data_IF_964598698678
#
_entry.id   IF_964598698678
#
_cell.length_a   1.000
_cell.length_b   1.000
_cell.length_c   1.000
_cell.angle_alpha   90.00
_cell.angle_beta   90.00
_cell.angle_gamma   90.00
#
_symmetry.space_group_name_H-M   'P 1'
#
loop_
_entity.id
_entity.type
_entity.pdbx_description
1 polymer ?
#
# COMPACT_ATOMS: atom_id res chain seq x y z
N UNK A 1 -21.03 -12.13 10.75
CA UNK A 1 -20.95 -12.98 12.17
C UNK A 1 -20.18 -13.57 12.07
N UNK A 2 -19.64 -14.96 10.93
CA UNK A 2 -18.19 -15.88 10.72
C UNK A 2 -17.10 -15.26 11.61
N UNK A 3 -16.30 -13.94 11.00
CA UNK A 3 -15.33 -13.32 11.46
C UNK A 3 -15.20 -13.21 13.48
N UNK A 4 -15.99 -12.82 13.87
CA UNK A 4 -16.03 -12.36 14.95
C UNK A 4 -15.83 -13.57 15.91
N UNK A 5 -16.74 -14.73 15.31
CA UNK A 5 -16.71 -16.51 16.26
C UNK A 5 -15.29 -17.15 15.65
N UNK A 6 -14.70 -16.87 15.02
CA UNK A 6 -13.25 -17.17 14.43
C UNK A 6 -12.13 -16.44 15.31
N UNK A 7 -12.39 -15.16 15.60
CA UNK A 7 -11.67 -14.16 16.17
C UNK A 7 -11.46 -14.50 17.97
N UNK A 8 -13.41 -14.88 18.29
CA UNK A 8 -13.15 -15.26 19.97
C UNK A 8 -12.17 -16.68 19.34
N UNK A 9 -12.43 -17.40 18.61
CA UNK A 9 -12.03 -18.78 18.56
C UNK A 9 -10.50 -18.78 18.63
N UNK A 10 -9.91 -17.85 18.33
CA UNK A 10 -8.34 -17.44 18.49
C UNK A 10 -8.06 -16.87 19.56
N UNK A 11 -8.61 -16.25 20.24
CA UNK A 11 -8.56 -15.54 21.75
C UNK A 11 -8.55 -16.48 22.67
N UNK A 12 -9.16 -17.67 22.77
CA UNK A 12 -9.41 -19.11 23.15
C UNK A 12 -7.96 -20.24 23.34
N UNK A 13 -7.01 -19.89 21.82
CA UNK A 13 -6.46 -20.67 21.59
C UNK A 13 -4.91 -19.99 21.92
N UNK A 14 -4.68 -18.39 21.53
CA UNK A 14 -3.80 -17.90 21.80
C UNK A 14 -3.43 -17.41 22.54
N UNK A 15 -4.33 -16.79 23.75
CA UNK A 15 -4.98 -15.76 24.41
C UNK A 15 -5.50 -14.71 24.19
N UNK A 16 -5.85 -13.71 25.13
CA UNK A 16 -6.50 -12.45 24.57
C UNK A 16 -5.29 -10.90 24.15
N UNK A 17 -4.26 -11.15 25.16
CA UNK A 17 -3.32 -10.37 24.99
C UNK A 17 -2.65 -10.62 23.07
N UNK A 18 -2.31 -11.96 23.30
CA UNK A 18 -1.48 -11.77 21.71
C UNK A 18 -2.52 -11.83 21.18
N UNK A 19 -3.71 -12.08 21.02
CA UNK A 19 -4.66 -11.17 19.96
C UNK A 19 -5.12 -9.92 19.24
N UNK A 20 -5.17 -9.21 21.06
CA UNK A 20 -5.61 -7.76 20.68
C UNK A 20 -3.56 -7.33 20.47
N UNK A 21 -2.95 -7.95 20.22
CA UNK A 21 -1.45 -7.55 19.38
C UNK A 21 -1.45 -7.54 18.41
N UNK A 22 -2.21 -9.02 17.85
CA UNK A 22 -2.64 -9.47 16.20
C UNK A 22 -2.87 -8.38 15.52
N UNK A 23 -4.18 -7.45 16.24
CA UNK A 23 -5.52 -6.80 15.94
C UNK A 23 -4.96 -5.61 15.82
N UNK A 24 -4.13 -5.12 16.96
CA UNK A 24 -3.29 -3.64 16.35
C UNK A 24 -2.84 -3.44 15.38
N UNK A 25 -1.63 -4.47 15.17
CA UNK A 25 -0.53 -4.52 13.86
C UNK A 25 -1.65 -4.35 12.65
N UNK A 26 -2.39 -5.58 13.16
CA UNK A 26 -3.44 -5.64 11.62
C UNK A 26 -3.96 -4.39 10.88
N UNK A 27 -4.65 -3.76 11.87
CA UNK A 27 -4.97 -2.04 11.78
C UNK A 27 -3.64 -1.28 11.52
N UNK A 28 -2.83 -1.18 11.88
CA UNK A 28 -1.99 -0.05 11.15
C UNK A 28 -0.96 -0.93 10.23
N UNK A 29 -1.66 -2.03 9.49
CA UNK A 29 -1.31 -2.23 8.27
C UNK A 29 -2.60 -2.18 7.16
N UNK A 30 -3.44 -1.51 7.83
CA UNK A 30 -4.81 -1.71 6.98
C UNK A 30 -5.54 -2.84 6.85
N UNK A 31 -5.20 -3.74 7.56
CA UNK A 31 -5.46 -5.66 7.65
C UNK A 31 -6.87 -5.39 7.92
N UNK A 32 -7.67 -6.18 7.64
CA UNK A 32 -8.98 -6.49 8.23
C UNK A 32 -9.43 -8.36 8.35
N UNK A 33 -8.43 -8.81 7.78
CA UNK A 33 -8.93 -10.19 6.90
C UNK A 33 -7.96 -11.22 8.45
N UNK A 34 -8.99 -11.92 8.99
CA UNK A 34 -8.96 -12.21 10.68
C UNK A 34 -8.14 -13.95 9.94
N UNK A 35 -7.89 -14.18 8.68
CA UNK A 35 -6.95 -15.37 8.18
C UNK A 35 -5.60 -14.79 8.16
N UNK A 36 -5.45 -13.78 8.13
CA UNK A 36 -3.69 -12.94 7.89
C UNK A 36 -3.70 -13.09 9.57
N UNK A 37 -4.60 -12.27 10.61
CA UNK A 37 -4.29 -12.43 11.31
C UNK A 37 -3.88 -14.04 12.25
N UNK A 38 -4.71 -15.02 12.01
CA UNK A 38 -4.32 -16.33 12.19
C UNK A 38 -3.25 -16.32 11.94
N UNK A 39 -2.67 -16.33 10.38
CA UNK A 39 -1.47 -16.64 10.32
C UNK A 39 -0.07 -16.03 10.94
N UNK A 40 -0.84 -14.73 11.21
CA UNK A 40 0.35 -14.05 12.15
C UNK A 40 0.53 -14.59 13.67
N UNK A 41 -0.31 -14.98 14.30
CA UNK A 41 -0.24 -15.51 15.50
C UNK A 41 0.40 -17.17 15.05
N UNK A 42 0.02 -17.74 14.07
CA UNK A 42 1.05 -19.07 13.83
C UNK A 42 2.29 -19.11 13.56
N UNK A 43 2.62 -17.29 13.20
CA UNK A 43 4.15 -17.43 13.47
C UNK A 43 5.11 -16.44 14.03
N UNK A 44 3.93 -16.02 14.90
CA UNK A 44 4.34 -15.63 16.17
C UNK A 44 4.75 -14.33 15.81
N UNK A 45 4.67 -13.26 14.71
CA UNK A 45 5.29 -12.13 13.96
C UNK A 45 4.14 -11.30 14.52
N UNK A 46 3.26 -11.04 15.74
CA UNK A 46 2.74 -9.86 15.61
C UNK A 46 3.32 -9.07 16.57
N UNK A 47 4.48 -9.24 17.14
CA UNK A 47 5.76 -8.42 17.84
C UNK A 47 6.87 -7.96 17.37
N UNK A 48 7.21 -9.24 16.22
CA UNK A 48 8.26 -8.91 15.18
C UNK A 48 7.89 -7.39 13.74
N UNK A 49 9.10 -6.39 14.67
CA UNK A 49 9.06 -5.20 13.46
C UNK A 49 9.18 -5.36 11.90
N UNK A 50 9.14 -4.79 11.58
CA UNK A 50 9.06 -4.88 9.96
C UNK A 50 9.82 -5.01 9.39
N UNK A 51 11.02 -5.64 8.56
CA UNK A 51 12.16 -5.96 8.32
C UNK A 51 12.42 -3.83 7.42
N UNK A 52 13.62 -3.73 7.51
CA UNK A 52 14.06 -2.45 7.04
C UNK A 52 13.92 -2.60 4.90
N UNK A 53 13.12 -1.92 4.59
CA UNK A 53 13.12 -1.91 2.98
C UNK A 53 14.52 -2.50 2.73
N UNK A 54 14.49 -3.61 1.46
CA UNK A 54 15.44 -4.07 0.79
C UNK A 54 16.41 -2.58 0.00
N UNK A 55 17.39 -2.36 0.19
CA UNK A 55 18.56 -2.07 -1.09
C UNK A 55 17.54 -1.53 -2.24
N UNK A 56 17.25 -0.41 -2.95
CA UNK A 56 16.48 -0.58 -3.74
C UNK A 56 17.98 -0.59 -4.92
N UNK A 57 18.21 -1.70 -5.50
CA UNK A 57 19.30 -1.95 -6.80
C UNK A 57 18.08 -1.15 -7.85
N UNK A 58 18.96 -0.03 -8.76
CA UNK A 58 18.25 0.32 -9.70
C UNK A 58 18.67 -0.73 -10.99
N UNK A 59 17.63 -1.93 -11.24
CA UNK A 59 17.55 -2.51 -11.88
C UNK A 59 16.39 -2.23 -13.04
N UNK A 60 16.85 -1.64 -14.46
CA UNK A 60 16.07 -1.24 -15.01
C UNK A 60 14.84 -1.88 -15.18
N UNK A 61 13.68 -1.20 -14.73
CA UNK A 61 12.10 -1.77 -14.13
C UNK A 61 11.76 -1.67 -16.12
N UNK A 62 10.54 -2.63 -16.31
CA UNK A 62 10.52 -2.85 -17.51
C UNK A 62 9.67 -1.13 -18.24
N UNK A 63 9.38 -0.18 -17.19
CA UNK A 63 8.71 1.00 -17.44
C UNK A 63 9.89 2.10 -17.07
N UNK A 64 10.79 1.38 -16.83
CA UNK A 64 11.93 2.94 -16.29
C UNK A 64 12.30 3.65 -17.86
N UNK A 65 12.07 5.43 -17.77
CA UNK A 65 11.94 6.20 -18.55
C UNK A 65 13.18 6.39 -18.28
N UNK A 66 13.49 7.32 -19.49
CA UNK A 66 14.93 8.41 -19.08
C UNK A 66 14.65 9.42 -18.28
N UNK A 67 15.15 10.18 -17.41
CA UNK A 67 14.27 11.27 -16.62
C UNK A 67 14.54 12.27 -17.24
N UNK A 68 15.15 13.04 -18.50
CA UNK A 68 14.69 13.33 -19.37
C UNK A 68 13.45 13.97 -20.10
N UNK A 69 12.63 12.68 -19.83
CA UNK A 69 11.12 12.15 -20.42
C UNK A 69 10.11 12.74 -19.84
N UNK A 70 10.63 13.54 -18.30
CA UNK A 70 9.53 13.61 -17.43
C UNK A 70 10.12 15.59 -17.47
N UNK A 71 10.70 16.15 -17.58
CA UNK A 71 11.99 17.44 -17.90
C UNK A 71 10.08 17.67 -18.80
N UNK A 72 9.21 19.15 -17.66
CA UNK A 72 8.07 19.87 -18.21
C UNK A 72 8.76 20.70 -19.59
N UNK A 73 8.94 20.60 -20.43
CA UNK A 73 9.08 21.43 -21.98
C UNK A 73 7.46 22.13 -22.04
N UNK A 74 7.83 23.09 -21.36
CA UNK A 74 6.40 24.48 -21.70
C UNK A 74 6.91 24.79 -23.30
N UNK A 75 6.28 24.09 -23.99
CA UNK A 75 6.14 25.03 -25.56
C UNK A 75 5.21 26.40 -25.31
N UNK A 76 6.03 27.32 -25.59
CA UNK A 76 5.59 28.35 -25.90
C UNK A 76 3.67 28.89 -26.31
N UNK A 77 3.10 28.24 -25.60
CA UNK A 77 1.52 27.89 -26.51
C UNK A 77 1.07 29.48 -26.59
N UNK A 78 0.87 29.49 -27.97
CA UNK A 78 0.77 31.00 -28.56
C UNK A 78 -1.28 30.53 -28.80
N UNK A 79 -1.51 31.67 -27.92
CA UNK A 79 -3.17 31.44 -28.00
C UNK A 79 -3.72 32.06 -28.94
N UNK A 80 -4.75 31.54 -30.04
CA UNK A 80 -5.14 31.54 -31.18
C UNK A 80 -6.39 32.33 -30.41
N UNK A 81 -7.12 33.45 -30.65
CA UNK A 81 -8.13 34.19 -30.36
C UNK A 81 -8.92 34.12 -31.34
N UNK A 82 -10.33 33.78 -31.20
CA UNK A 82 -11.17 32.68 -32.22
C UNK A 82 -11.71 34.13 -33.50
N UNK A 83 -11.24 35.12 -33.51
CA UNK A 83 -11.69 36.46 -34.23
C UNK A 83 -10.93 36.05 -35.41
N UNK A 84 -9.87 35.70 -35.41
CA UNK A 84 -9.45 35.16 -36.62
C UNK A 84 -10.05 34.11 -37.66
N UNK A 85 -11.06 33.72 -37.30
CA UNK A 85 -11.76 32.85 -38.34
C UNK A 85 -12.90 33.16 -39.25
N UNK A 86 -13.16 34.31 -39.10
CA UNK A 86 -14.20 35.59 -39.47
C UNK A 86 -13.81 36.03 -40.64
N UNK A 87 -12.58 36.31 -40.61
CA UNK A 87 -12.01 36.95 -42.12
C UNK A 87 -11.41 35.89 -43.29
N UNK A 88 -12.38 35.11 -43.79
CA UNK A 88 -11.87 34.66 -45.23
C UNK A 88 -13.32 34.63 -46.40
#
# INVERSE_FOLDING_TARGET
MRQVYRLLALARRYGDSAVNTACARALSLDVLDVTQIASMLEKASENTPAPPPPPLTPTTARFARDPGEFQSHHPALTLIHGEQAARR
#
